data_IF_951202780612
#
_entry.id   IF_951202780612
#
_cell.length_a   1.000
_cell.length_b   1.000
_cell.length_c   1.000
_cell.angle_alpha   90.00
_cell.angle_beta   90.00
_cell.angle_gamma   90.00
#
_symmetry.space_group_name_H-M   'P 1'
#
loop_
_entity.id
_entity.type
_entity.pdbx_description
1 polymer ?
#
# COMPACT_ATOMS: atom_id res chain seq x y z
N UNK A 1 110.43 9.39 29.46
CA UNK A 1 109.05 8.73 30.00
C UNK A 1 107.75 9.56 30.47
N UNK A 2 106.87 8.86 30.47
CA UNK A 2 105.39 9.31 30.97
C UNK A 2 104.11 9.31 29.89
N UNK A 3 103.90 8.34 29.76
CA UNK A 3 102.20 8.07 30.44
C UNK A 3 101.67 9.75 30.78
N UNK A 4 100.57 9.96 30.81
CA UNK A 4 99.20 9.08 30.32
C UNK A 4 97.94 10.34 30.47
N UNK A 5 96.85 10.46 29.39
CA UNK A 5 95.66 10.57 29.75
C UNK A 5 94.68 10.44 28.69
N UNK A 6 93.45 9.64 28.55
CA UNK A 6 92.19 9.63 27.54
C UNK A 6 91.47 10.35 27.44
N UNK A 7 90.93 11.11 26.50
CA UNK A 7 89.56 11.84 26.07
C UNK A 7 88.64 11.54 24.87
N UNK A 8 87.25 11.81 24.68
CA UNK A 8 86.07 10.71 24.26
C UNK A 8 85.79 10.45 23.27
N UNK A 9 84.88 9.54 23.00
CA UNK A 9 84.06 8.59 21.79
C UNK A 9 83.46 10.42 21.13
N UNK A 10 83.61 10.59 19.54
CA UNK A 10 82.70 11.08 18.90
C UNK A 10 82.55 9.85 17.63
N UNK A 11 81.58 8.76 18.13
CA UNK A 11 81.04 8.08 17.04
C UNK A 11 79.66 9.28 16.08
N UNK A 12 80.25 9.69 15.36
CA UNK A 12 79.15 10.46 15.05
C UNK A 12 78.28 9.31 13.58
N UNK A 13 77.15 8.49 14.14
CA UNK A 13 76.25 7.89 13.41
C UNK A 13 75.97 8.36 12.29
N UNK A 14 75.46 7.22 11.38
CA UNK A 14 75.48 7.20 10.01
C UNK A 14 73.77 6.93 9.71
N UNK A 15 72.58 7.03 8.73
CA UNK A 15 72.67 7.83 7.45
C UNK A 15 71.43 7.31 7.66
N UNK A 16 70.05 7.61 8.80
CA UNK A 16 68.87 7.23 8.62
C UNK A 16 67.84 8.30 8.36
N UNK A 17 68.49 9.51 8.72
CA UNK A 17 67.51 10.61 8.04
C UNK A 17 66.89 10.94 7.09
N UNK A 18 67.51 10.58 5.99
CA UNK A 18 67.54 10.82 4.65
C UNK A 18 66.41 9.41 4.13
N UNK A 19 66.00 8.70 4.51
CA UNK A 19 65.13 7.52 4.62
C UNK A 19 63.79 8.09 5.02
N UNK A 20 64.02 8.56 6.19
CA UNK A 20 62.36 9.58 6.94
C UNK A 20 62.10 10.15 6.55
N UNK A 21 62.85 10.91 5.26
CA UNK A 21 62.76 12.41 5.32
C UNK A 21 61.79 11.93 3.25
N UNK A 22 62.01 10.95 2.38
CA UNK A 22 61.38 10.58 1.74
C UNK A 22 59.83 9.72 2.31
N UNK A 23 59.99 9.60 2.80
CA UNK A 23 58.74 8.49 3.70
C UNK A 23 57.70 9.73 4.23
N UNK A 24 57.91 10.94 4.83
CA UNK A 24 57.38 12.15 5.34
C UNK A 24 57.07 13.01 3.87
N UNK A 25 57.66 12.86 2.50
CA UNK A 25 57.30 13.51 1.46
C UNK A 25 56.07 12.70 0.81
N UNK A 26 56.35 11.47 1.11
CA UNK A 26 55.27 10.35 0.20
C UNK A 26 54.53 10.63 0.92
N UNK A 27 54.10 10.56 2.48
CA UNK A 27 52.71 10.86 2.94
C UNK A 27 52.15 12.37 2.91
N UNK A 28 53.16 13.44 2.67
CA UNK A 28 52.44 14.62 2.56
C UNK A 28 52.18 14.85 0.90
N UNK A 29 52.20 14.06 0.14
CA UNK A 29 51.69 14.22 -1.36
C UNK A 29 50.36 13.16 -1.45
N UNK A 30 51.05 11.92 -0.83
CA UNK A 30 49.17 11.22 -0.12
C UNK A 30 47.76 12.18 0.57
N UNK A 31 48.63 12.79 1.45
CA UNK A 31 47.65 13.74 1.99
C UNK A 31 47.12 14.66 1.19
N UNK A 32 47.90 15.72 0.02
CA UNK A 32 47.54 16.40 -0.55
C UNK A 32 46.40 15.90 -1.66
N UNK A 33 47.11 14.32 -2.61
CA UNK A 33 46.16 14.35 -3.32
C UNK A 33 44.74 13.55 -2.82
N UNK A 34 44.72 13.12 -1.51
CA UNK A 34 43.40 12.89 -1.01
C UNK A 34 42.85 14.14 -0.67
N UNK A 35 42.90 15.32 0.15
CA UNK A 35 42.19 16.86 -0.27
C UNK A 35 41.81 16.82 -1.54
N UNK A 36 42.84 17.18 -2.14
CA UNK A 36 42.28 17.42 -3.51
C UNK A 36 40.70 16.72 -4.31
N UNK A 37 41.49 15.35 -4.12
CA UNK A 37 39.72 14.36 -4.80
C UNK A 37 38.91 14.87 -3.29
N UNK A 38 39.27 14.90 -2.35
CA UNK A 38 37.77 15.17 -1.52
C UNK A 38 37.24 16.58 -2.10
N UNK A 39 38.22 17.31 -2.24
CA UNK A 39 37.68 18.78 -2.50
C UNK A 39 36.75 18.96 -4.26
N UNK A 40 37.28 18.18 -4.92
CA UNK A 40 37.09 18.31 -6.24
C UNK A 40 35.88 16.83 -6.10
N UNK A 41 35.43 16.36 -5.46
CA UNK A 41 34.15 15.16 -5.05
C UNK A 41 32.83 16.36 -4.37
N UNK A 42 33.60 17.39 -3.54
CA UNK A 42 33.14 18.35 -2.92
C UNK A 42 31.98 19.38 -3.51
N UNK A 43 33.06 20.04 -4.50
CA UNK A 43 32.36 20.73 -5.32
C UNK A 43 31.55 19.97 -6.98
N UNK A 44 31.75 18.56 -7.17
CA UNK A 44 30.60 18.17 -7.86
C UNK A 44 29.32 16.96 -7.29
N UNK A 45 29.20 16.91 -5.88
CA UNK A 45 28.27 16.45 -5.16
C UNK A 45 27.65 18.00 -5.08
N UNK A 46 26.44 18.23 -5.25
CA UNK A 46 25.27 18.95 -5.08
C UNK A 46 24.90 18.92 -4.00
N UNK A 47 25.12 19.85 -2.84
CA UNK A 47 24.82 19.54 -1.31
C UNK A 47 23.75 18.93 -1.08
N UNK A 48 23.62 17.50 -0.43
CA UNK A 48 22.28 17.17 -0.33
C UNK A 48 21.36 17.54 0.17
N UNK A 49 20.12 17.76 -0.49
CA UNK A 49 19.02 18.97 0.45
C UNK A 49 18.34 18.00 1.58
N UNK A 50 19.11 17.96 2.21
CA UNK A 50 18.64 17.37 3.56
C UNK A 50 17.93 18.44 4.57
N UNK A 51 16.96 19.06 3.46
CA UNK A 51 15.90 20.05 4.13
C UNK A 51 15.23 20.34 3.72
N UNK A 52 14.03 19.56 2.83
CA UNK A 52 12.84 19.50 2.27
C UNK A 52 11.46 18.41 2.54
N UNK A 53 11.71 17.36 3.09
CA UNK A 53 11.33 16.57 4.01
C UNK A 53 10.18 17.05 5.03
N UNK A 54 11.18 17.51 5.91
CA UNK A 54 10.50 18.42 7.20
C UNK A 54 9.71 19.13 6.85
N UNK A 55 9.48 19.93 5.91
CA UNK A 55 8.76 20.84 6.00
C UNK A 55 6.81 20.68 5.52
N UNK A 56 6.76 19.56 4.93
CA UNK A 56 5.76 19.02 4.61
C UNK A 56 5.14 18.23 5.86
N UNK A 57 6.39 17.28 6.80
CA UNK A 57 5.50 16.86 7.62
C UNK A 57 5.02 17.53 9.19
N UNK A 58 5.70 18.91 9.06
CA UNK A 58 5.34 20.26 9.61
C UNK A 58 3.86 20.98 9.55
N UNK A 59 3.88 20.78 8.13
CA UNK A 59 2.54 21.14 7.52
C UNK A 59 0.91 20.53 7.46
N UNK A 60 0.93 19.62 8.03
CA UNK A 60 -0.16 18.49 8.50
C UNK A 60 -0.56 18.61 9.69
N UNK A 61 0.08 19.21 10.77
CA UNK A 61 -0.08 18.89 12.22
C UNK A 61 -1.51 20.03 12.62
N UNK A 62 -1.83 20.63 11.71
CA UNK A 62 -2.69 21.41 12.23
C UNK A 62 -4.33 21.05 11.08
N UNK A 63 -3.70 20.30 10.21
CA UNK A 63 -4.66 19.73 9.82
C UNK A 63 -6.31 18.89 10.19
N UNK A 64 -7.73 19.53 9.90
CA UNK A 64 -8.45 19.09 10.33
C UNK A 64 -8.80 17.25 9.29
N UNK A 65 -9.83 16.59 10.29
CA UNK A 65 -9.99 15.05 9.75
C UNK A 65 -11.59 15.60 9.20
N UNK A 66 -11.79 14.94 8.37
CA UNK A 66 -12.93 14.37 7.41
C UNK A 66 -13.49 13.13 7.51
N UNK A 67 -14.70 13.03 8.06
CA UNK A 67 -14.74 11.63 8.86
C UNK A 67 -16.54 11.51 8.28
N UNK A 68 -17.11 10.50 6.70
CA UNK A 68 -18.32 10.18 6.59
C UNK A 68 -18.50 8.35 6.87
N UNK A 69 -19.42 8.20 7.88
CA UNK A 69 -19.57 6.44 8.63
C UNK A 69 -20.37 6.17 7.48
N UNK A 70 -21.31 6.81 6.55
CA UNK A 70 -22.15 5.99 5.12
C UNK A 70 -20.71 5.16 4.00
N UNK A 71 -20.07 5.99 4.08
CA UNK A 71 -19.04 5.86 2.98
C UNK A 71 -17.70 5.18 3.55
N UNK A 72 -17.50 5.14 4.96
CA UNK A 72 -16.41 4.19 5.14
C UNK A 72 -14.82 5.13 4.84
N UNK A 73 -15.10 6.33 4.66
CA UNK A 73 -14.01 7.10 4.61
C UNK A 73 -12.94 7.97 5.60
N UNK A 74 -12.43 8.38 5.81
CA UNK A 74 -11.83 9.06 6.92
C UNK A 74 -10.39 9.92 5.78
N UNK A 75 -10.29 10.96 6.05
CA UNK A 75 -8.55 11.76 5.35
C UNK A 75 -8.21 13.03 6.42
N UNK A 76 -7.68 13.49 6.15
CA UNK A 76 -6.88 14.39 6.75
C UNK A 76 -7.19 15.84 5.57
N UNK A 77 -7.27 17.25 5.69
CA UNK A 77 -7.13 18.19 4.82
C UNK A 77 -6.98 19.48 5.38
N UNK A 78 -6.06 20.24 5.20
CA UNK A 78 -5.94 21.78 5.34
C UNK A 78 -7.35 22.84 6.13
N UNK A 79 -6.36 22.93 7.29
CA UNK A 79 -7.31 23.47 8.12
C UNK A 79 -8.17 24.92 7.67
N UNK A 80 -7.45 25.73 6.64
CA UNK A 80 -8.07 26.57 6.32
C UNK A 80 -9.12 26.30 4.75
N UNK A 81 -9.08 25.33 4.40
CA UNK A 81 -10.56 24.59 3.65
C UNK A 81 -11.54 25.06 4.31
N UNK A 82 -12.63 25.16 3.37
CA UNK A 82 -13.89 25.17 4.01
C UNK A 82 -14.61 23.69 3.04
N UNK A 83 -15.46 23.57 3.77
CA UNK A 83 -16.31 22.27 3.55
C UNK A 83 -17.12 22.19 2.92
N UNK A 84 -17.95 22.75 1.86
CA UNK A 84 -18.75 23.07 1.30
C UNK A 84 -19.82 21.51 0.48
N UNK A 85 -20.79 21.89 1.49
CA UNK A 85 -22.23 20.52 1.57
C UNK A 85 -22.96 21.09 0.37
N UNK A 86 -23.20 22.59 0.34
CA UNK A 86 -24.28 23.15 -0.13
C UNK A 86 -24.97 22.42 -1.33
N UNK A 87 -23.91 21.77 -2.53
CA UNK A 87 -24.19 21.53 -3.52
C UNK A 87 -24.73 19.95 -3.34
N UNK A 88 -24.69 19.56 -2.32
CA UNK A 88 -25.14 18.06 -1.30
C UNK A 88 -26.28 18.35 -1.69
N UNK A 89 -27.10 17.32 -2.09
CA UNK A 89 -28.33 17.26 -2.10
C UNK A 89 -27.95 16.50 -0.44
N UNK A 90 -29.62 16.83 0.84
CA UNK A 90 -29.48 16.20 1.65
C UNK A 90 -29.11 14.68 1.95
N UNK A 91 -30.04 13.99 0.54
CA UNK A 91 -29.81 12.56 0.17
C UNK A 91 -28.60 12.07 0.08
N UNK A 92 -27.54 12.95 -0.40
CA UNK A 92 -26.44 12.65 -1.21
C UNK A 92 -25.29 12.05 -0.58
N UNK A 93 -25.19 11.68 0.73
CA UNK A 93 -23.85 11.61 1.90
C UNK A 93 -24.10 10.45 2.17
N UNK A 94 -24.58 9.34 0.89
CA UNK A 94 -24.21 7.80 1.05
C UNK A 94 -25.52 7.18 0.31
N UNK A 95 -25.95 6.29 0.74
CA UNK A 95 -26.97 5.17 0.35
C UNK A 95 -28.33 5.69 0.73
N UNK A 96 -28.95 5.71 -0.70
CA UNK A 96 -30.24 6.12 -0.36
C UNK A 96 -31.15 4.53 -1.21
N UNK A 97 -32.61 4.62 -0.80
CA UNK A 97 -33.83 4.09 -1.36
C UNK A 97 -34.37 5.33 -2.66
N UNK A 98 -34.16 4.42 -4.12
CA UNK A 98 -34.46 5.33 -4.89
C UNK A 98 -35.11 4.59 -5.75
N UNK A 99 -36.56 4.42 -5.95
CA UNK A 99 -37.79 3.35 -6.51
C UNK A 99 -37.53 1.77 -6.28
N UNK A 100 -37.19 1.91 -4.91
CA UNK A 100 -37.27 0.50 -4.38
C UNK A 100 -35.41 0.24 -4.57
N UNK A 101 -34.74 0.67 -4.85
CA UNK A 101 -33.33 0.26 -5.27
C UNK A 101 -32.66 1.08 -4.58
N UNK A 102 -31.68 0.29 -3.84
CA UNK A 102 -30.03 1.17 -3.57
C UNK A 102 -29.66 2.14 -4.37
N UNK A 103 -29.54 3.21 -4.20
CA UNK A 103 -28.57 4.11 -4.94
C UNK A 103 -27.68 5.14 -4.07
N UNK A 104 -26.70 4.72 -4.75
CA UNK A 104 -25.25 5.72 -4.06
C UNK A 104 -25.23 7.06 -4.61
N UNK A 105 -25.88 8.36 -3.87
CA UNK A 105 -24.82 9.70 -4.24
C UNK A 105 -24.19 10.08 -2.93
N UNK A 106 -22.65 10.24 -3.19
CA UNK A 106 -21.64 10.47 -2.66
C UNK A 106 -20.81 11.64 -3.28
N UNK A 107 -21.14 13.10 -2.54
CA UNK A 107 -20.62 14.20 -3.16
C UNK A 107 -20.26 15.47 -2.13
N UNK A 108 -18.80 15.91 -2.14
CA UNK A 108 -18.37 16.93 -1.31
C UNK A 108 -17.58 17.97 -2.04
N UNK A 109 -17.14 18.97 -1.44
CA UNK A 109 -16.40 19.95 -2.05
C UNK A 109 -15.69 20.53 -0.86
N UNK A 110 -14.66 20.35 -0.81
CA UNK A 110 -13.66 21.03 -0.12
C UNK A 110 -12.57 22.13 -0.60
N UNK A 111 -13.23 23.48 -0.66
CA UNK A 111 -12.63 24.20 -1.10
C UNK A 111 -11.09 25.37 -0.25
N UNK A 112 -10.55 25.28 -0.63
CA UNK A 112 -9.79 26.26 -0.46
C UNK A 112 -9.25 27.35 -1.39
N UNK A 113 -8.11 28.43 -1.06
CA UNK A 113 -8.42 29.98 -1.60
C UNK A 113 -7.92 29.60 -3.08
N UNK A 114 -7.37 29.00 -3.35
CA UNK A 114 -6.75 28.87 -4.97
C UNK A 114 -7.01 27.45 -5.24
N UNK A 115 -7.41 26.51 -4.86
CA UNK A 115 -7.62 25.02 -5.07
C UNK A 115 -8.88 24.64 -4.26
N UNK A 116 -9.18 23.41 -5.38
CA UNK A 116 -10.38 22.61 -4.07
C UNK A 116 -10.58 21.34 -4.73
N UNK A 117 -11.04 20.41 -3.76
CA UNK A 117 -11.51 18.93 -4.15
C UNK A 117 -12.62 18.74 -4.19
N UNK A 118 -12.87 18.15 -5.08
CA UNK A 118 -14.57 17.65 -5.45
C UNK A 118 -14.33 15.86 -5.10
N UNK A 119 -14.66 15.77 -4.17
CA UNK A 119 -15.07 13.86 -4.25
C UNK A 119 -16.19 13.27 -4.11
N UNK A 120 -16.60 12.65 -4.98
CA UNK A 120 -18.25 11.77 -5.46
C UNK A 120 -17.87 10.38 -5.99
N UNK A 121 -18.67 9.81 -5.93
CA UNK A 121 -19.13 8.52 -6.37
C UNK A 121 -19.18 8.61 -7.87
N UNK A 122 -18.13 7.66 -8.50
CA UNK A 122 -17.72 7.59 -10.00
C UNK A 122 -19.07 7.24 -10.37
N UNK A 123 -19.60 7.95 -11.71
CA UNK A 123 -20.42 7.55 -12.86
C UNK A 123 -19.89 6.91 -14.02
N UNK A 124 -20.63 5.83 -14.45
CA UNK A 124 -21.64 5.28 -14.16
C UNK A 124 -21.78 4.45 -12.99
N UNK A 125 -23.33 4.41 -12.87
CA UNK A 125 -23.84 3.24 -11.71
C UNK A 125 -23.81 1.52 -12.33
N UNK A 126 -22.81 1.30 -12.43
CA UNK A 126 -22.59 -0.49 -12.39
C UNK A 126 -22.49 -1.01 -10.80
N UNK A 127 -23.23 -0.14 -10.12
CA UNK A 127 -23.90 -0.39 -8.85
C UNK A 127 -24.10 -2.11 -8.81
N UNK A 128 -24.52 -2.73 -9.82
CA UNK A 128 -24.80 -3.83 -10.22
C UNK A 128 -23.73 -5.32 -10.29
N UNK A 129 -22.60 -4.21 -10.05
CA UNK A 129 -21.57 -5.43 -10.20
C UNK A 129 -20.41 -4.50 -9.06
N UNK A 130 -19.27 -5.53 -9.17
CA UNK A 130 -18.60 -5.38 -7.64
C UNK A 130 -17.89 -4.61 -7.67
N UNK A 131 -17.43 -4.16 -6.40
CA UNK A 131 -16.25 -2.89 -6.27
C UNK A 131 -14.79 -3.26 -7.52
N UNK A 132 -14.50 -4.55 -7.15
CA UNK A 132 -13.15 -5.49 -7.66
C UNK A 132 -13.66 -5.44 -9.64
N UNK A 133 -14.95 -5.71 -9.77
CA UNK A 133 -15.06 -5.96 -11.55
C UNK A 133 -15.07 -4.57 -11.86
N UNK A 134 -15.63 -3.43 -11.05
CA UNK A 134 -15.42 -1.97 -11.61
C UNK A 134 -13.96 -1.07 -11.80
N UNK A 135 -13.26 -1.81 -10.99
CA UNK A 135 -11.57 -1.77 -10.59
C UNK A 135 -10.93 -2.12 -11.75
N UNK A 136 -11.21 -3.48 -12.19
CA UNK A 136 -10.90 -4.15 -13.12
C UNK A 136 -11.01 -3.66 -14.57
N UNK A 137 -11.77 -2.68 -14.74
CA UNK A 137 -12.12 -1.53 -16.09
C UNK A 137 -11.72 -0.59 -16.02
N UNK A 138 -11.74 0.18 -14.72
CA UNK A 138 -10.65 1.67 -14.37
C UNK A 138 -9.30 1.15 -14.41
N UNK A 139 -8.68 0.41 -14.30
CA UNK A 139 -7.19 -0.06 -14.38
C UNK A 139 -6.50 0.85 -14.92
N UNK A 140 -5.14 0.74 -14.79
CA UNK A 140 -4.62 2.06 -15.59
C UNK A 140 -4.38 1.41 -17.40
N UNK A 141 -4.97 1.79 -18.22
CA UNK A 141 -5.38 1.41 -19.73
C UNK A 141 -4.11 2.36 -20.14
N UNK A 142 -3.47 1.76 -21.24
CA UNK A 142 -2.03 2.80 -21.84
C UNK A 142 -2.78 3.73 -22.16
N UNK A 143 -3.97 4.06 -22.80
CA UNK A 143 -4.48 4.84 -24.07
C UNK A 143 -5.02 6.32 -23.72
N UNK A 144 -5.69 6.31 -22.14
CA UNK A 144 -6.25 7.15 -21.58
C UNK A 144 -5.57 8.61 -20.98
N UNK A 145 -3.98 8.15 -20.23
CA UNK A 145 -3.57 9.12 -19.08
C UNK A 145 -2.42 9.47 -19.59
N UNK A 146 -2.00 10.61 -18.94
CA UNK A 146 -0.69 11.19 -19.03
C UNK A 146 0.22 10.36 -17.89
N UNK A 147 -0.26 10.23 -16.96
CA UNK A 147 -0.12 9.05 -15.21
C UNK A 147 -0.86 8.05 -15.06
N UNK A 148 -0.61 6.75 -14.36
CA UNK A 148 -1.76 6.00 -14.02
C UNK A 148 -0.77 5.09 -13.08
N UNK A 149 -1.24 5.46 -11.93
CA UNK A 149 -0.28 4.65 -10.79
C UNK A 149 -1.79 4.10 -9.76
N UNK A 150 -0.59 2.93 -9.32
CA UNK A 150 -1.71 1.75 -8.67
C UNK A 150 -0.66 2.44 -6.75
N UNK A 151 -1.46 2.82 -6.02
CA UNK A 151 -0.56 3.37 -4.66
C UNK A 151 -1.43 3.06 -3.88
N UNK A 152 -0.82 3.10 -2.71
CA UNK A 152 -1.17 2.84 -1.17
C UNK A 152 -0.61 3.90 -0.07
N UNK A 153 -2.14 4.41 1.09
CA UNK A 153 -1.80 5.42 2.07
C UNK A 153 -1.38 5.66 3.11
N UNK A 154 -0.92 5.80 3.85
CA UNK A 154 0.14 5.79 5.09
C UNK A 154 -0.56 4.90 5.78
N UNK A 155 -1.84 4.58 5.43
CA UNK A 155 -3.10 3.27 6.38
C UNK A 155 -3.50 2.37 5.94
N UNK A 156 -2.55 1.84 4.68
CA UNK A 156 -2.77 0.55 4.01
C UNK A 156 -3.98 0.68 3.21
N UNK A 157 -4.59 2.19 2.74
CA UNK A 157 -5.68 2.08 2.06
C UNK A 157 -4.89 2.29 0.31
N UNK A 158 -5.06 1.37 -0.51
CA UNK A 158 -5.35 1.37 -2.00
C UNK A 158 -6.09 2.12 -2.81
N UNK A 159 -5.23 2.57 -3.86
CA UNK A 159 -5.82 3.59 -4.94
C UNK A 159 -5.16 4.03 -5.85
N UNK A 160 -6.14 4.59 -6.97
CA UNK A 160 -5.76 4.22 -8.43
C UNK A 160 -5.48 5.93 -8.75
N UNK A 161 -3.94 6.64 -8.97
CA UNK A 161 -3.88 7.67 -8.80
C UNK A 161 -3.80 8.26 -10.56
N UNK A 162 -4.25 9.09 -11.07
CA UNK A 162 -4.12 9.34 -12.67
C UNK A 162 -4.26 10.62 -12.94
N UNK A 163 -3.68 11.13 -14.02
CA UNK A 163 -3.44 12.47 -14.52
C UNK A 163 -4.28 12.36 -16.12
N UNK A 164 -5.22 12.82 -16.10
CA UNK A 164 -5.91 13.12 -17.44
C UNK A 164 -5.40 14.39 -18.23
N UNK A 165 -4.56 13.99 -19.59
CA UNK A 165 -4.77 14.97 -20.33
C UNK A 165 -5.66 15.79 -21.25
N UNK A 166 -5.47 17.11 -20.94
CA UNK A 166 -6.09 18.39 -21.04
C UNK A 166 -6.90 17.69 -22.61
N UNK A 167 -8.63 17.52 -23.07
CA UNK A 167 -8.97 17.13 -24.33
C UNK A 167 -9.87 18.41 -24.85
N UNK A 168 -9.30 18.60 -25.85
CA UNK A 168 -9.54 20.16 -26.44
C UNK A 168 -10.69 20.66 -26.31
N UNK A 169 -11.64 20.26 -26.18
CA UNK A 169 -12.88 20.43 -25.85
C UNK A 169 -13.28 20.91 -24.69
N UNK A 170 -12.52 20.59 -23.54
CA UNK A 170 -13.09 20.81 -22.51
C UNK A 170 -11.45 21.76 -21.25
N UNK A 171 -11.65 23.39 -20.77
CA UNK A 171 -10.62 23.43 -20.34
C UNK A 171 -10.15 22.99 -19.00
N UNK A 172 -9.23 22.82 -19.09
CA UNK A 172 -8.39 21.93 -17.75
C UNK A 172 -8.21 20.85 -17.87
N UNK A 173 -6.81 20.45 -16.99
CA UNK A 173 -6.14 18.80 -17.13
C UNK A 173 -7.56 18.09 -15.40
N UNK A 174 -7.14 17.53 -15.50
CA UNK A 174 -7.45 16.76 -13.99
C UNK A 174 -6.99 15.46 -13.14
N UNK A 175 -6.30 16.02 -11.98
CA UNK A 175 -5.51 14.97 -11.53
C UNK A 175 -6.84 13.98 -10.38
N UNK A 176 -6.89 12.63 -10.71
CA UNK A 176 -7.57 11.80 -10.17
C UNK A 176 -6.97 10.94 -8.75
N UNK A 177 -7.91 10.75 -7.97
CA UNK A 177 -7.76 9.12 -7.57
C UNK A 177 -9.03 8.44 -7.48
N UNK A 178 -8.97 6.84 -7.55
CA UNK A 178 -10.10 6.15 -7.33
C UNK A 178 -9.66 5.56 -6.42
N UNK A 179 -10.66 5.45 -5.32
CA UNK A 179 -10.32 4.86 -4.03
C UNK A 179 -11.28 4.17 -3.74
N UNK A 180 -11.12 2.71 -4.22
CA UNK A 180 -12.63 1.27 -3.54
C UNK A 180 -12.56 1.16 -2.04
N UNK A 181 -13.30 1.49 -1.30
CA UNK A 181 -14.18 1.71 -0.48
C UNK A 181 -14.48 0.07 0.20
N UNK A 182 -14.77 -0.79 -0.74
CA UNK A 182 -15.01 -1.97 -0.45
C UNK A 182 -16.72 -2.01 -0.88
N UNK A 183 -17.59 -0.90 -0.83
CA UNK A 183 -18.66 -0.53 -0.95
C UNK A 183 -19.21 -0.25 -2.82
N UNK A 184 -18.06 1.28 -2.90
CA UNK A 184 -18.00 1.77 -4.56
C UNK A 184 -17.09 2.43 -4.60
N UNK A 185 -16.90 2.79 -5.88
CA UNK A 185 -15.38 3.47 -5.72
C UNK A 185 -15.76 4.89 -5.64
N UNK A 186 -14.81 5.54 -5.11
CA UNK A 186 -14.94 7.39 -4.93
C UNK A 186 -13.78 8.07 -5.82
N UNK A 187 -14.02 8.79 -6.58
CA UNK A 187 -13.32 9.51 -7.18
C UNK A 187 -12.76 10.73 -6.10
N UNK A 188 -11.56 11.35 -5.87
CA UNK A 188 -10.88 12.80 -5.53
C UNK A 188 -10.43 13.30 -6.65
N UNK A 189 -11.11 14.16 -7.13
CA UNK A 189 -10.75 14.92 -8.27
C UNK A 189 -10.36 16.77 -7.85
N UNK A 190 -9.11 16.74 -8.39
CA UNK A 190 -8.17 18.01 -8.27
C UNK A 190 -8.61 18.79 -9.64
N UNK A 191 -9.50 19.41 -10.12
CA UNK A 191 -9.43 20.45 -11.05
C UNK A 191 -8.25 20.78 -11.40
N UNK A 192 -7.06 20.77 -12.06
CA UNK A 192 -5.95 21.41 -12.82
C UNK A 192 -5.84 22.20 -13.66
N UNK A 193 -5.10 23.40 -13.61
CA UNK A 193 -4.55 24.29 -15.07
C UNK A 193 -3.77 23.70 -15.99
N UNK A 194 -3.15 23.33 -16.97
CA UNK A 194 -2.28 22.50 -18.01
C UNK A 194 -1.17 22.50 -16.87
N UNK A 195 -0.66 24.12 -16.43
CA UNK A 195 0.30 23.93 -15.80
C UNK A 195 0.77 23.26 -14.13
N UNK A 196 -0.34 22.96 -13.68
CA UNK A 196 -0.59 22.13 -12.37
C UNK A 196 -0.11 20.61 -13.11
N UNK A 197 -0.33 20.09 -13.73
CA UNK A 197 -0.51 18.84 -14.90
C UNK A 197 1.23 18.90 -14.91
N UNK A 198 1.90 19.73 -15.40
CA UNK A 198 3.05 19.70 -15.77
C UNK A 198 4.20 19.96 -14.86
N UNK A 199 3.78 20.40 -13.67
CA UNK A 199 5.01 20.57 -12.75
C UNK A 199 4.44 19.62 -11.75
N UNK A 200 5.32 18.62 -11.47
CA UNK A 200 5.28 17.62 -10.16
C UNK A 200 5.37 17.89 -9.13
N UNK A 201 5.99 18.81 -8.77
CA UNK A 201 5.77 20.01 -7.63
C UNK A 201 5.05 21.29 -7.05
N UNK A 202 3.89 21.27 -8.16
CA UNK A 202 3.06 22.22 -7.85
C UNK A 202 2.78 21.84 -6.45
N UNK A 203 2.05 23.26 -5.56
CA UNK A 203 1.67 22.87 -4.13
C UNK A 203 0.26 22.27 -4.01
N UNK A 204 -0.49 22.46 -5.11
CA UNK A 204 -2.04 21.68 -5.42
C UNK A 204 -1.29 20.47 -5.39
N UNK A 205 -0.84 19.93 -5.97
CA UNK A 205 -0.10 18.44 -6.06
C UNK A 205 0.29 17.81 -5.04
N UNK A 206 1.12 18.05 -4.19
CA UNK A 206 1.54 17.87 -2.76
C UNK A 206 0.31 18.03 -1.90
N UNK A 207 -0.31 19.18 -1.84
CA UNK A 207 -1.76 18.90 -0.71
C UNK A 207 -2.57 18.01 -1.29
N UNK A 208 -2.83 17.86 -2.62
CA UNK A 208 -3.92 16.52 -2.86
C UNK A 208 -3.14 15.01 -2.73
N UNK A 209 -1.66 15.07 -3.08
CA UNK A 209 -0.92 13.31 -2.29
C UNK A 209 -1.07 13.09 -1.05
N UNK A 210 -0.90 14.32 -0.14
CA UNK A 210 -0.53 14.44 1.26
C UNK A 210 -2.27 14.02 1.89
N UNK A 211 -3.54 14.30 1.36
CA UNK A 211 -4.61 13.67 1.85
C UNK A 211 -4.84 12.50 1.21
N UNK A 212 -4.53 12.29 0.25
CA UNK A 212 -4.60 10.50 -0.08
C UNK A 212 -3.11 9.78 0.66
N UNK A 213 -2.37 10.34 0.75
CA UNK A 213 -1.56 9.56 1.89
C UNK A 213 -2.21 9.09 3.68
N UNK A 214 -3.24 10.37 4.14
CA UNK A 214 -3.73 10.54 5.42
C UNK A 214 -5.34 9.84 5.15
N UNK A 215 -5.31 9.20 3.96
CA UNK A 215 -6.62 8.41 3.59
C UNK A 215 -6.62 7.03 4.66
N UNK A 216 -7.83 6.94 5.46
CA UNK A 216 -8.31 5.79 6.04
C UNK A 216 -9.52 5.24 6.11
N UNK A 217 -9.89 3.94 6.29
CA UNK A 217 -10.92 3.86 6.14
C UNK A 217 -11.82 3.80 7.95
N UNK A 218 -12.59 4.90 8.14
CA UNK A 218 -12.95 4.60 9.70
C UNK A 218 -13.28 3.63 9.76
N UNK A 219 -12.96 2.75 10.82
CA UNK A 219 -13.44 1.09 10.70
C UNK A 219 -14.88 0.68 11.34
N UNK A 220 -14.65 -0.13 10.46
CA UNK A 220 -15.22 -1.06 10.32
C UNK A 220 -14.46 -2.32 11.08
N UNK A 221 -13.30 -1.31 11.08
CA UNK A 221 -11.96 -2.44 12.35
C UNK A 221 -11.88 -1.23 13.53
N UNK A 222 -12.69 -0.86 14.05
CA UNK A 222 -12.51 0.04 15.12
C UNK A 222 -12.96 -1.20 16.27
N UNK A 223 -13.26 -2.29 16.14
CA UNK A 223 -13.71 -3.26 16.98
C UNK A 223 -12.88 -4.82 16.70
N UNK A 224 -12.11 -4.42 15.68
CA UNK A 224 -11.29 -6.26 15.22
C UNK A 224 -10.35 -6.06 16.24
N UNK A 225 -10.55 -7.78 16.51
CA UNK A 225 -9.25 -8.51 16.94
C UNK A 225 -8.30 -8.29 16.29
N UNK A 226 -6.88 -8.74 17.04
CA UNK A 226 -5.95 -9.41 16.01
C UNK A 226 -5.25 -10.03 16.49
N UNK A 227 -4.94 -11.38 15.77
CA UNK A 227 -4.13 -12.72 15.47
C UNK A 227 -2.74 -12.35 15.39
N UNK A 228 -2.15 -13.14 16.61
CA UNK A 228 -0.39 -13.30 15.90
C UNK A 228 -0.04 -14.65 16.31
N UNK A 229 0.58 -14.97 15.49
CA UNK A 229 0.97 -16.54 15.65
C UNK A 229 2.86 -16.16 15.26
N UNK A 230 3.71 -16.34 16.55
CA UNK A 230 4.85 -16.02 16.56
C UNK A 230 5.78 -17.40 15.74
N UNK A 231 4.96 -18.65 16.09
CA UNK A 231 5.34 -20.06 15.83
C UNK A 231 5.07 -19.85 14.04
N UNK A 232 4.40 -18.98 13.59
CA UNK A 232 3.74 -19.76 12.13
C UNK A 232 4.44 -18.22 11.61
N UNK A 233 4.55 -17.17 12.05
CA UNK A 233 5.39 -15.99 11.42
C UNK A 233 4.25 -15.58 11.13
N UNK A 234 3.17 -15.08 11.14
CA UNK A 234 2.46 -14.08 10.84
C UNK A 234 1.06 -13.42 11.27
N UNK A 235 0.84 -12.26 10.96
CA UNK A 235 -0.17 -11.31 11.97
C UNK A 235 -1.44 -11.40 10.77
N UNK A 236 -2.63 -10.74 11.32
CA UNK A 236 -3.56 -10.17 10.76
C UNK A 236 -4.56 -9.95 11.60
N UNK A 237 -5.80 -9.09 10.95
CA UNK A 237 -6.64 -8.21 12.21
C UNK A 237 -7.96 -8.48 11.66
N UNK A 238 -8.53 -9.00 12.03
CA UNK A 238 -10.30 -9.36 11.75
C UNK A 238 -11.21 -9.13 12.75
N UNK A 239 -12.57 -8.94 12.31
CA UNK A 239 -13.94 -8.28 12.54
C UNK A 239 -14.00 -9.27 14.22
N UNK A 240 -14.46 -8.80 15.23
CA UNK A 240 -14.92 -8.90 16.52
C UNK A 240 -16.09 -10.10 16.39
N UNK A 241 -16.81 -10.14 15.68
CA UNK A 241 -18.09 -11.27 15.27
C UNK A 241 -17.07 -12.84 14.67
N UNK A 242 -16.10 -12.47 14.42
CA UNK A 242 -15.68 -14.01 14.38
C UNK A 242 -14.85 -14.79 15.11
N UNK A 243 -15.12 -16.05 15.43
CA UNK A 243 -14.58 -16.43 16.21
C UNK A 243 -13.49 -17.38 15.52
N UNK A 244 -12.19 -17.19 16.03
CA UNK A 244 -10.66 -18.15 15.85
C UNK A 244 -11.43 -19.58 16.77
N UNK A 245 -11.46 -20.59 16.05
CA UNK A 245 -11.14 -22.21 16.05
C UNK A 245 -9.82 -22.24 16.10
N UNK A 246 -8.78 -22.28 16.93
CA UNK A 246 -7.33 -22.86 16.99
C UNK A 246 -7.66 -24.78 17.26
N UNK A 247 -8.00 -25.14 15.81
CA UNK A 247 -8.62 -26.76 15.58
C UNK A 247 -7.65 -27.05 14.67
N UNK A 248 -6.46 -27.55 15.00
CA UNK A 248 -5.37 -27.95 14.38
C UNK A 248 -6.66 -29.52 13.96
N UNK A 249 -6.46 -29.33 12.45
CA UNK A 249 -6.30 -30.93 12.15
C UNK A 249 -4.71 -31.27 11.63
N UNK A 250 -3.65 -30.37 11.26
CA UNK A 250 -2.82 -30.48 11.36
C UNK A 250 -1.44 -29.77 12.44
N UNK A 251 -0.48 -29.39 11.86
CA UNK A 251 0.64 -28.60 12.99
C UNK A 251 0.65 -27.41 12.47
N UNK A 252 -0.51 -26.90 10.96
CA UNK A 252 0.25 -25.38 10.35
C UNK A 252 -1.06 -24.30 9.92
N UNK A 253 -2.07 -25.05 10.82
CA UNK A 253 -3.58 -24.67 10.01
C UNK A 253 -4.34 -23.85 11.10
N UNK A 254 -4.93 -22.48 10.42
CA UNK A 254 -5.67 -21.59 11.60
C UNK A 254 -7.25 -21.55 11.06
N UNK A 255 -7.56 -22.35 11.68
CA UNK A 255 -9.55 -22.03 11.12
C UNK A 255 -10.25 -20.99 11.63
N UNK A 256 -10.43 -19.75 10.80
CA UNK A 256 -11.53 -19.10 10.84
C UNK A 256 -12.83 -19.08 10.74
N UNK A 257 -13.74 -19.00 11.91
CA UNK A 257 -15.04 -19.47 11.65
C UNK A 257 -16.05 -18.07 12.13
N UNK A 258 -17.42 -17.84 10.90
CA UNK A 258 -18.33 -16.68 10.92
C UNK A 258 -19.21 -16.97 11.47
N UNK A 259 -19.47 -16.52 13.04
CA UNK A 259 -20.84 -17.40 13.43
C UNK A 259 -22.25 -16.32 13.58
N UNK A 260 -21.86 -14.93 12.41
CA UNK A 260 -23.02 -14.76 12.79
C UNK A 260 -24.23 -15.01 11.74
N UNK A 261 -25.05 -15.22 12.30
CA UNK A 261 -26.07 -16.36 12.26
C UNK A 261 -27.12 -15.70 11.05
N UNK A 262 -27.17 -14.56 10.60
CA UNK A 262 -28.40 -13.60 9.74
C UNK A 262 -27.31 -13.18 8.47
N UNK A 263 -26.06 -13.15 8.30
CA UNK A 263 -26.05 -12.54 7.19
C UNK A 263 -25.42 -14.30 6.39
N UNK A 264 -25.86 -14.07 5.18
CA UNK A 264 -25.38 -15.05 3.94
C UNK A 264 -24.21 -15.19 3.71
N UNK A 265 -23.37 -16.63 3.57
CA UNK A 265 -24.26 -17.59 3.92
C UNK A 265 -23.75 -17.86 5.71
N UNK A 266 -24.66 -18.19 6.05
CA UNK A 266 -24.76 -19.53 7.31
C UNK A 266 -23.33 -20.39 7.20
N UNK A 267 -22.67 -20.50 8.18
CA UNK A 267 -21.80 -21.11 8.58
C UNK A 267 -20.25 -20.67 7.51
N UNK A 268 -20.05 -19.62 7.04
CA UNK A 268 -18.69 -19.68 6.13
C UNK A 268 -17.78 -19.64 7.34
N UNK A 269 -16.47 -20.09 6.01
CA UNK A 269 -15.40 -20.47 7.03
C UNK A 269 -13.82 -20.14 6.30
N UNK A 270 -13.27 -19.87 6.58
CA UNK A 270 -11.80 -19.86 6.28
C UNK A 270 -10.84 -20.42 6.98
N UNK A 271 -10.13 -21.05 6.56
CA UNK A 271 -8.53 -21.44 6.52
C UNK A 271 -7.82 -21.11 5.90
N UNK A 272 -6.57 -20.70 7.12
CA UNK A 272 -5.08 -20.37 7.00
C UNK A 272 -4.16 -21.55 7.16
N UNK A 273 -4.05 -21.82 5.87
CA UNK A 273 -2.66 -22.53 6.01
C UNK A 273 -1.13 -21.78 5.44
N UNK A 274 -0.54 -21.85 6.58
CA UNK A 274 1.31 -21.48 6.69
C UNK A 274 1.99 -22.48 5.61
N UNK A 275 2.38 -22.38 4.28
CA UNK A 275 3.39 -23.30 3.83
C UNK A 275 2.31 -24.56 3.06
N UNK A 276 1.33 -24.08 2.99
CA UNK A 276 0.21 -25.08 2.69
C UNK A 276 0.82 -26.83 2.39
N UNK A 277 0.60 -27.85 3.51
CA UNK A 277 1.31 -29.19 3.23
C UNK A 277 -0.21 -30.19 2.78
N UNK A 278 0.03 -30.90 1.57
CA UNK A 278 -0.73 -32.19 1.01
C UNK A 278 0.34 -33.44 1.23
N UNK A 279 -0.36 -34.54 1.90
CA UNK A 279 0.46 -35.82 1.95
C UNK A 279 1.34 -35.73 2.43
N UNK A 280 1.89 -35.07 3.61
CA UNK A 280 3.33 -34.57 4.20
C UNK A 280 3.69 -33.85 3.63
N UNK A 281 3.63 -33.65 2.31
CA UNK A 281 4.96 -32.92 1.14
C UNK A 281 4.38 -30.92 1.56
N UNK A 282 5.32 -30.23 1.40
CA UNK A 282 5.25 -28.91 1.83
C UNK A 282 4.61 -28.29 0.13
N UNK A 283 3.91 -28.34 -0.02
CA UNK A 283 4.03 -27.27 -1.23
C UNK A 283 4.27 -26.34 -1.74
N UNK A 284 4.57 -25.53 -3.28
CA UNK A 284 4.93 -24.31 -3.43
C UNK A 284 3.87 -23.47 -3.99
N UNK A 285 3.12 -22.20 -4.16
CA UNK A 285 2.34 -21.24 -4.52
C UNK A 285 1.49 -22.00 -5.59
N UNK A 286 2.48 -22.07 -6.43
CA UNK A 286 1.59 -22.87 -7.93
C UNK A 286 1.07 -24.28 -7.68
N UNK A 287 1.94 -25.34 -7.20
CA UNK A 287 1.30 -26.46 -6.16
C UNK A 287 -0.02 -26.51 -5.62
N UNK A 288 -0.11 -25.23 -4.75
CA UNK A 288 -1.17 -25.08 -4.09
C UNK A 288 -2.49 -25.61 -4.92
N UNK A 289 -2.10 -24.53 -6.10
CA UNK A 289 -3.57 -24.13 -7.20
C UNK A 289 -3.54 -25.51 -7.78
N UNK A 290 -2.78 -26.45 -7.86
CA UNK A 290 -2.21 -27.47 -8.67
C UNK A 290 -2.70 -28.90 -7.41
N UNK A 291 -2.84 -28.92 -5.77
CA UNK A 291 -3.39 -29.79 -4.98
C UNK A 291 -5.20 -29.57 -5.27
N UNK A 292 -5.90 -28.46 -5.72
CA UNK A 292 -7.05 -28.36 -6.28
C UNK A 292 -7.64 -28.97 -7.08
N UNK A 293 -6.29 -29.85 -7.96
CA UNK A 293 -6.56 -30.54 -9.01
C UNK A 293 -7.22 -31.62 -9.13
N UNK A 294 -7.23 -32.40 -8.16
CA UNK A 294 -7.45 -33.72 -7.92
C UNK A 294 -8.89 -34.35 -8.20
N UNK A 295 -10.04 -32.95 -8.26
CA UNK A 295 -11.05 -33.11 -8.59
C UNK A 295 -12.03 -32.74 -9.20
N UNK A 296 -11.73 -31.32 -10.24
CA UNK A 296 -12.37 -30.78 -11.97
C UNK A 296 -11.42 -30.22 -12.70
N UNK A 297 -11.82 -29.75 -13.58
CA UNK A 297 -11.00 -28.51 -14.24
C UNK A 297 -11.47 -27.35 -13.55
N UNK A 298 -10.55 -26.60 -13.49
CA UNK A 298 -10.62 -25.26 -12.63
C UNK A 298 -10.23 -24.05 -13.60
N UNK A 299 -11.08 -22.73 -13.07
CA UNK A 299 -10.46 -21.60 -13.91
C UNK A 299 -10.07 -20.85 -12.91
N UNK A 300 -9.05 -20.24 -13.19
CA UNK A 300 -8.36 -19.45 -12.92
C UNK A 300 -8.51 -18.01 -13.00
N UNK A 301 -8.94 -17.24 -11.88
CA UNK A 301 -9.23 -15.21 -12.29
C UNK A 301 -8.07 -14.32 -11.34
N UNK A 302 -7.03 -13.91 -12.37
CA UNK A 302 -6.49 -12.75 -11.86
C UNK A 302 -7.17 -11.82 -11.86
N UNK A 303 -7.61 -11.37 -10.24
CA UNK A 303 -8.01 -10.09 -9.55
C UNK A 303 -6.88 -8.75 -9.64
N UNK A 304 -7.26 -7.86 -9.67
CA UNK A 304 -6.12 -6.90 -9.77
C UNK A 304 -6.11 -6.13 -8.76
N UNK A 305 -5.75 -6.88 -7.26
CA UNK A 305 -5.40 -6.25 -6.31
C UNK A 305 -4.72 -7.62 -5.50
N UNK A 306 -3.59 -7.60 -5.38
CA UNK A 306 -2.35 -8.74 -4.32
C UNK A 306 -2.83 -10.13 -4.61
N UNK A 307 -3.84 -10.75 -4.78
CA UNK A 307 -4.16 -11.97 -4.15
C UNK A 307 -4.71 -13.00 -5.61
N UNK A 308 -4.00 -13.94 -6.65
CA UNK A 308 -4.70 -14.89 -7.48
C UNK A 308 -5.45 -15.39 -6.85
N UNK A 309 -6.23 -16.13 -7.43
CA UNK A 309 -7.59 -17.52 -6.31
C UNK A 309 -8.14 -18.42 -7.54
N UNK A 310 -8.11 -19.87 -7.27
CA UNK A 310 -8.51 -20.45 -8.19
C UNK A 310 -9.94 -21.00 -7.68
N UNK A 311 -10.93 -20.91 -8.52
CA UNK A 311 -12.17 -22.00 -8.37
C UNK A 311 -12.24 -23.06 -9.42
N UNK A 312 -13.14 -24.29 -9.25
CA UNK A 312 -13.55 -24.72 -9.66
C UNK A 312 -14.29 -25.21 -10.82
N UNK A 313 -15.61 -23.85 -10.94
CA UNK A 313 -16.18 -23.64 -11.92
C UNK A 313 -17.13 -22.57 -11.21
N UNK A 314 -17.10 -21.44 -11.86
CA UNK A 314 -17.50 -20.08 -11.83
C UNK A 314 -18.77 -20.12 -11.82
N UNK A 315 -19.62 -21.06 -12.55
CA UNK A 315 -20.93 -21.31 -12.95
C UNK A 315 -21.90 -21.47 -11.41
N UNK A 316 -20.80 -22.73 -10.63
CA UNK A 316 -21.14 -23.68 -9.63
C UNK A 316 -20.22 -23.49 -8.60
N UNK A 317 -19.46 -22.25 -8.03
CA UNK A 317 -18.48 -22.08 -7.19
C UNK A 317 -18.78 -23.27 -5.89
N UNK A 318 -18.00 -24.06 -5.00
CA UNK A 318 -17.98 -25.19 -4.32
C UNK A 318 -16.98 -24.46 -3.15
N UNK A 319 -15.37 -23.94 -3.89
CA UNK A 319 -14.46 -23.83 -3.10
C UNK A 319 -14.05 -22.67 -3.20
N UNK A 320 -13.24 -21.89 -2.53
CA UNK A 320 -11.85 -21.30 -3.76
C UNK A 320 -10.65 -21.35 -2.89
N UNK A 321 -9.38 -21.11 -3.33
CA UNK A 321 -8.37 -20.79 -2.62
C UNK A 321 -7.53 -19.58 -3.22
N UNK A 322 -7.49 -18.59 -2.53
CA UNK A 322 -6.47 -17.34 -2.34
C UNK A 322 -4.89 -17.94 -1.71
N UNK A 323 -4.17 -17.22 -1.86
CA UNK A 323 -2.78 -17.37 -2.23
C UNK A 323 -2.07 -15.77 -1.34
N UNK A 324 -1.47 -15.53 -0.70
CA UNK A 324 -0.74 -14.34 -0.43
C UNK A 324 0.50 -14.87 0.07
N UNK A 325 1.88 -14.28 -1.13
CA UNK A 325 3.03 -14.91 -0.94
C UNK A 325 3.92 -13.72 -0.64
N UNK A 326 5.09 -13.89 0.75
CA UNK A 326 6.22 -12.93 0.66
C UNK A 326 6.73 -13.02 -0.95
N UNK A 327 7.64 -11.69 -0.47
CA UNK A 327 8.07 -10.61 -1.77
C UNK A 327 9.52 -11.72 -2.38
N UNK A 328 10.08 -12.31 -1.85
CA UNK A 328 10.75 -13.81 -2.31
C UNK A 328 10.11 -14.91 -2.47
N UNK A 329 8.92 -14.89 -1.92
CA UNK A 329 8.05 -16.53 -2.85
C UNK A 329 8.79 -17.48 -1.48
N UNK A 330 9.23 -17.29 -0.36
CA UNK A 330 9.82 -18.53 0.44
C UNK A 330 8.47 -18.92 1.52
N UNK A 331 7.51 -17.92 1.29
CA UNK A 331 6.49 -18.14 2.51
C UNK A 331 5.42 -17.73 1.45
N UNK A 332 4.39 -18.60 2.26
CA UNK A 332 2.89 -18.13 1.78
C UNK A 332 1.86 -18.50 2.62
N UNK A 333 1.00 -17.51 2.72
CA UNK A 333 -0.68 -18.31 3.85
C UNK A 333 -1.50 -18.44 2.11
N UNK A 334 -1.96 -19.80 2.33
CA UNK A 334 -3.21 -19.90 1.76
C UNK A 334 -4.64 -19.89 2.50
N UNK A 335 -5.10 -19.09 2.07
CA UNK A 335 -6.53 -19.05 2.28
C UNK A 335 -8.24 -19.47 1.31
N UNK A 336 -8.50 -20.30 2.43
CA UNK A 336 -9.40 -21.77 1.79
C UNK A 336 -10.99 -21.44 2.28
N UNK A 337 -11.72 -21.93 1.60
CA UNK A 337 -13.41 -21.54 1.85
C UNK A 337 -14.07 -22.88 1.20
N UNK A 338 -14.50 -23.73 1.79
CA UNK A 338 -15.52 -24.62 1.66
C UNK A 338 -17.03 -24.29 1.29
N UNK A 339 -18.21 -24.95 1.16
CA UNK A 339 -19.73 -25.10 0.97
C UNK A 339 -20.18 -23.63 0.85
N UNK A 340 -19.07 -23.04 -0.31
CA UNK A 340 -19.79 -22.29 -1.43
C UNK A 340 -20.69 -22.40 -1.89
N UNK A 341 -21.74 -20.91 -2.79
CA UNK A 341 -22.68 -21.22 -4.11
C UNK A 341 -21.71 -19.76 -4.51
N UNK A 342 -23.21 -19.83 -6.03
CA UNK A 342 -23.07 -18.73 -6.76
C UNK A 342 -23.29 -17.36 -5.89
N UNK A 343 -24.38 -17.36 -4.97
CA UNK A 343 -24.94 -16.25 -4.48
C UNK A 343 -24.01 -15.60 -3.18
N UNK A 344 -23.45 -17.27 -2.72
CA UNK A 344 -22.01 -16.67 -1.81
C UNK A 344 -20.72 -16.35 -2.00
N UNK A 345 -20.69 -16.37 -3.14
CA UNK A 345 -19.01 -16.62 -3.33
C UNK A 345 -18.85 -15.16 -3.78
N UNK A 346 -19.19 -14.36 -4.25
CA UNK A 346 -18.83 -12.53 -3.89
C UNK A 346 -18.66 -12.09 -2.77
N UNK A 347 -19.40 -12.38 -1.52
CA UNK A 347 -19.58 -12.25 -0.49
C UNK A 347 -18.27 -12.75 0.53
N UNK A 348 -18.07 -14.31 0.11
CA UNK A 348 -16.72 -14.73 0.66
C UNK A 348 -15.58 -14.27 0.06
N UNK A 349 -15.61 -13.40 -1.28
CA UNK A 349 -14.51 -12.88 -1.93
C UNK A 349 -14.01 -11.54 -1.27
N UNK A 350 -15.18 -11.12 -0.99
CA UNK A 350 -14.96 -9.74 -0.16
C UNK A 350 -14.39 -9.80 1.38
N UNK A 351 -14.95 -11.21 1.77
CA UNK A 351 -14.26 -11.00 3.63
C UNK A 351 -13.48 -11.40 3.56
N UNK A 352 -12.93 -12.36 2.23
CA UNK A 352 -11.33 -12.74 2.52
C UNK A 352 -10.35 -11.95 2.08
N UNK A 353 -10.89 -11.11 1.28
CA UNK A 353 -10.33 -9.63 0.81
C UNK A 353 -9.56 -8.41 2.07
N UNK A 354 -10.67 -8.47 3.41
CA UNK A 354 -10.66 -7.82 4.28
C UNK A 354 -9.54 -8.46 5.43
N UNK A 355 -9.30 -10.19 5.09
CA UNK A 355 -8.41 -10.76 5.96
C UNK A 355 -6.87 -10.60 5.03
N UNK A 356 -7.17 -10.81 3.68
CA UNK A 356 -5.29 -10.58 3.33
C UNK A 356 -4.89 -9.46 2.93
N UNK A 357 -5.50 -8.30 3.11
CA UNK A 357 -5.48 -6.94 3.01
C UNK A 357 -4.10 -6.23 4.36
N UNK A 358 -4.99 -7.32 5.61
CA UNK A 358 -4.48 -6.84 6.72
C UNK A 358 -3.47 -7.95 7.14
N UNK A 359 -3.38 -8.97 6.22
CA UNK A 359 -2.00 -10.27 6.62
C UNK A 359 -0.84 -9.71 6.67
N UNK A 360 0.12 -9.92 7.80
CA UNK A 360 1.82 -9.47 7.46
C UNK A 360 2.29 -10.65 8.00
N UNK A 361 3.04 -10.73 7.53
CA UNK A 361 4.73 -12.00 7.39
C UNK A 361 4.93 -11.49 8.57
N UNK A 362 5.85 -12.14 9.89
CA UNK A 362 6.95 -11.42 10.90
C UNK A 362 7.82 -11.97 10.52
N UNK A 363 8.76 -11.22 10.69
CA UNK A 363 10.34 -11.38 9.80
C UNK A 363 11.19 -12.27 11.62
#
# INVERSE_FOLDING_TARGET
MDQLQPNPQNNITSPAYRKWLYIGIGIILLLVLGVGVWWYISLKTPPQETKKEIALQDQTADWKTYRNETAGIQFKYPAEWQLDETFVDPITHGDITKDGKPFTSFVINLNGNNTGILISHTYPDDDNKSVTEQLGTLRCSEYYYIECKELVSDKNVPYIRTIEPHLAELPGGSLHALVPTGKYILSFQLPADVDVVKDPNHPAIKVFDAILKSLEFPGETANWKSYRNEEYGFEFTYPQEYQIKDASLSKDDVFLRFYDGEVVPKNLRFILSKNAYWKNERLNPDEVFYSIYLDAKHQVAEKPLLYTYAVPDFKNPKYFVRILASADGTNFIALQTSDINAESFDYALAESDKILLNLKFIQ
#
